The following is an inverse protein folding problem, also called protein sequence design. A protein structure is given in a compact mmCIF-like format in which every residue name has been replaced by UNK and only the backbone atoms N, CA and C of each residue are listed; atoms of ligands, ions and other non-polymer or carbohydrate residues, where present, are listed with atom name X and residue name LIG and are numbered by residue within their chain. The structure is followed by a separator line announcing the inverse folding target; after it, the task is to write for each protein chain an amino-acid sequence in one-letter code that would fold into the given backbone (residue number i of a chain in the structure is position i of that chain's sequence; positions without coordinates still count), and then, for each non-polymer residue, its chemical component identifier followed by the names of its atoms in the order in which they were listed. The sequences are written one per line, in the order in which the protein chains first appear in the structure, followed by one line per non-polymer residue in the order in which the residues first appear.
data_IF_685172218506
#
_entry.id   IF_685172218506
#
_cell.length_a   1.000
_cell.length_b   1.000
_cell.length_c   1.000
_cell.angle_alpha   90.00
_cell.angle_beta   90.00
_cell.angle_gamma   90.00
#
_symmetry.space_group_name_H-M   'P 1'
#
loop_
_entity.id
_entity.type
_entity.pdbx_description
1 polymer ?
#
# COMPACT_ATOMS: atom_id res chain seq x y z
N UNK A 1 73.04 20.37 5.12
CA UNK A 1 72.09 21.63 5.31
C UNK A 1 71.67 21.08 6.62
N UNK A 2 71.79 21.14 7.77
CA UNK A 2 71.50 21.69 8.83
C UNK A 2 70.12 21.78 9.46
N UNK A 3 69.49 21.54 10.48
CA UNK A 3 69.67 21.71 11.46
C UNK A 3 68.49 20.71 12.11
N UNK A 4 68.82 19.29 12.99
CA UNK A 4 68.51 19.61 14.21
C UNK A 4 67.20 19.67 14.76
N UNK A 5 66.74 19.86 16.01
CA UNK A 5 66.67 18.50 17.28
C UNK A 5 65.54 18.19 18.00
N UNK A 6 65.14 17.34 18.52
CA UNK A 6 64.22 16.92 19.41
C UNK A 6 64.36 17.69 21.14
N UNK A 7 63.60 17.69 22.35
CA UNK A 7 63.10 16.31 22.71
C UNK A 7 61.94 16.40 23.88
N UNK A 8 61.30 15.24 24.30
CA UNK A 8 60.35 15.52 24.88
C UNK A 8 59.81 15.96 26.12
N UNK A 9 58.49 15.93 26.46
CA UNK A 9 57.64 16.19 27.94
C UNK A 9 56.23 15.93 27.80
N UNK A 10 55.46 15.64 28.52
CA UNK A 10 55.69 14.48 29.34
C UNK A 10 54.68 13.91 30.05
N UNK A 11 54.67 12.85 30.88
CA UNK A 11 53.08 12.37 31.66
C UNK A 11 52.69 13.15 32.26
N UNK A 12 50.95 12.89 32.49
CA UNK A 12 50.09 12.61 33.60
C UNK A 12 49.13 12.43 33.02
N UNK A 13 48.77 11.05 34.06
CA UNK A 13 47.35 11.25 34.77
C UNK A 13 46.72 12.05 35.57
N UNK A 14 45.73 12.39 34.82
CA UNK A 14 44.62 13.19 36.14
C UNK A 14 42.85 13.12 35.81
N UNK A 15 42.29 12.11 36.59
CA UNK A 15 40.85 11.88 36.60
C UNK A 15 40.02 12.91 37.60
N UNK A 16 39.46 13.81 37.13
CA UNK A 16 38.41 14.62 38.25
C UNK A 16 37.15 15.10 37.36
N UNK A 17 36.37 14.48 37.69
CA UNK A 17 34.57 15.04 37.51
C UNK A 17 34.31 16.22 38.33
N UNK A 18 34.01 17.54 36.89
CA UNK A 18 32.62 17.88 37.31
C UNK A 18 32.23 19.05 36.01
N UNK A 19 31.29 18.50 36.38
CA UNK A 19 29.89 19.47 35.90
C UNK A 19 29.68 20.44 34.83
N UNK A 20 29.22 20.10 34.05
CA UNK A 20 28.34 21.65 33.03
C UNK A 20 27.72 20.80 31.63
N UNK A 21 26.15 21.58 32.37
CA UNK A 21 25.02 21.23 31.84
C UNK A 21 24.89 21.41 30.09
N UNK A 22 24.41 20.63 29.31
CA UNK A 22 23.47 20.95 28.42
C UNK A 22 22.67 19.45 27.99
N UNK A 23 21.38 19.53 28.54
CA UNK A 23 20.71 19.57 27.50
C UNK A 23 20.85 19.14 25.74
N UNK A 24 20.19 17.81 25.61
CA UNK A 24 18.91 17.64 25.20
C UNK A 24 19.22 17.62 23.86
N UNK A 25 19.38 17.38 23.06
CA UNK A 25 18.64 17.38 21.50
C UNK A 25 18.45 15.86 20.73
N UNK A 26 17.41 15.68 20.63
CA UNK A 26 17.07 14.23 19.85
C UNK A 26 17.47 13.58 18.93
N UNK A 27 17.05 12.37 19.68
CA UNK A 27 16.63 10.91 19.27
C UNK A 27 15.68 11.78 17.77
N UNK A 28 15.57 11.48 16.69
CA UNK A 28 14.74 12.35 15.78
C UNK A 28 13.77 10.37 15.70
N UNK A 29 12.60 11.26 16.62
CA UNK A 29 11.45 10.57 16.31
C UNK A 29 10.93 10.47 14.84
N UNK A 30 11.59 9.21 14.40
CA UNK A 30 10.55 8.82 13.23
C UNK A 30 9.31 7.51 13.58
N UNK A 31 8.50 8.75 14.02
CA UNK A 31 7.33 8.55 14.29
C UNK A 31 6.65 7.73 13.32
N UNK A 32 6.93 6.32 13.71
CA UNK A 32 5.98 5.37 12.40
C UNK A 32 4.74 5.53 11.89
N UNK A 33 4.83 6.19 10.90
CA UNK A 33 3.13 6.43 10.71
C UNK A 33 2.26 5.52 10.35
N UNK A 34 1.21 5.20 10.97
CA UNK A 34 1.07 3.68 10.53
C UNK A 34 0.24 3.76 9.20
N UNK A 35 0.33 2.30 8.44
CA UNK A 35 0.19 2.44 7.15
C UNK A 35 -1.25 2.55 7.34
N UNK A 36 -1.65 3.19 5.71
CA UNK A 36 -3.15 3.34 5.79
C UNK A 36 -3.55 2.04 4.84
N UNK A 37 -5.01 1.94 5.76
CA UNK A 37 -5.39 0.55 5.39
C UNK A 37 -6.58 0.61 4.23
N UNK A 38 -6.24 -0.13 3.49
CA UNK A 38 -7.32 -0.01 2.44
C UNK A 38 -8.20 -1.12 1.94
N UNK A 39 -9.56 -1.07 1.99
CA UNK A 39 -10.11 -2.35 1.64
C UNK A 39 -10.83 -2.50 0.05
N UNK A 40 -10.67 -2.97 -0.91
CA UNK A 40 -10.62 -3.08 -2.44
C UNK A 40 -11.82 -4.21 -2.30
N UNK A 41 -13.24 -3.57 -2.67
CA UNK A 41 -14.89 -4.69 -2.40
C UNK A 41 -14.87 -4.71 -4.04
N UNK A 42 -14.97 -6.12 -4.82
CA UNK A 42 -15.69 -6.63 -5.88
C UNK A 42 -17.24 -7.39 -5.41
N UNK A 43 -17.56 -7.79 -6.80
CA UNK A 43 -18.72 -8.74 -6.23
C UNK A 43 -18.28 -10.44 -5.68
N UNK A 44 -17.37 -10.65 -6.50
CA UNK A 44 -16.73 -12.38 -6.58
C UNK A 44 -15.50 -12.02 -5.42
N UNK A 45 -14.73 -11.38 -6.27
CA UNK A 45 -13.06 -11.56 -5.06
C UNK A 45 -12.30 -12.26 -6.00
N UNK A 46 -12.65 -12.19 -7.62
CA UNK A 46 -11.89 -13.23 -8.43
C UNK A 46 -11.13 -12.51 -9.63
N UNK A 47 -11.01 -11.46 -9.52
CA UNK A 47 -10.49 -10.73 -11.12
C UNK A 47 -10.47 -9.46 -10.60
N UNK A 48 -10.97 -8.39 -10.65
CA UNK A 48 -10.76 -7.10 -10.99
C UNK A 48 -10.01 -6.28 -8.90
N UNK A 49 -10.50 -7.00 -7.97
CA UNK A 49 -10.25 -6.58 -6.82
C UNK A 49 -8.99 -6.88 -6.38
N UNK A 50 -8.75 -8.59 -6.82
CA UNK A 50 -7.64 -9.52 -6.50
C UNK A 50 -6.71 -8.47 -7.48
N UNK A 51 -6.73 -7.98 -8.65
CA UNK A 51 -5.29 -7.77 -9.54
C UNK A 51 -5.41 -6.00 -8.77
N UNK A 52 -6.10 -5.24 -8.20
CA UNK A 52 -6.32 -3.80 -7.32
C UNK A 52 -5.30 -4.48 -6.40
N UNK A 53 -5.78 -4.92 -5.51
CA UNK A 53 -4.84 -5.80 -4.35
C UNK A 53 -3.82 -5.99 -4.55
N UNK A 54 -3.30 -6.72 -5.61
CA UNK A 54 -1.82 -7.10 -5.91
C UNK A 54 -0.92 -5.74 -6.51
N UNK A 55 -1.45 -4.94 -7.15
CA UNK A 55 -0.74 -4.01 -7.88
C UNK A 55 -0.76 -2.40 -7.03
N UNK A 56 -1.70 -2.56 -5.92
CA UNK A 56 -1.44 -1.76 -4.81
C UNK A 56 -0.56 -2.07 -3.64
N UNK A 57 -0.32 -2.89 -3.54
CA UNK A 57 0.53 -3.83 -2.81
C UNK A 57 1.89 -3.42 -3.41
N UNK A 58 1.94 -3.72 -4.46
CA UNK A 58 3.54 -3.78 -5.47
C UNK A 58 3.93 -2.13 -5.40
N UNK A 59 3.34 -1.33 -5.79
CA UNK A 59 3.12 0.18 -6.37
C UNK A 59 3.29 1.08 -4.83
N UNK A 60 2.56 0.90 -3.47
CA UNK A 60 2.74 1.44 -2.58
C UNK A 60 3.24 1.34 -1.44
N UNK A 61 3.98 -0.33 -2.06
CA UNK A 61 4.38 -0.59 -0.82
C UNK A 61 4.23 -1.27 0.43
N UNK A 62 5.13 -0.92 1.75
CA UNK A 62 4.84 -0.51 3.21
C UNK A 62 4.26 0.70 4.09
N UNK A 63 4.28 1.75 3.20
CA UNK A 63 2.63 3.00 3.25
C UNK A 63 1.83 2.47 3.06
N UNK A 64 1.05 1.32 2.83
CA UNK A 64 -0.22 1.13 2.46
C UNK A 64 -0.72 -0.71 2.71
N UNK A 65 -1.94 -0.57 3.95
CA UNK A 65 -2.00 -2.12 3.81
C UNK A 65 -2.80 -2.31 3.48
N UNK A 66 -2.73 -2.95 2.16
CA UNK A 66 -4.62 -3.20 1.11
C UNK A 66 -4.73 -4.82 1.45
N UNK A 67 -6.03 -4.98 1.28
CA UNK A 67 -7.01 -6.10 1.35
C UNK A 67 -7.86 -5.41 0.39
N UNK A 68 -8.20 -7.23 -0.29
CA UNK A 68 -9.67 -6.90 -0.75
C UNK A 68 -10.92 -8.18 -0.20
N UNK A 69 -11.46 -8.21 -0.64
CA UNK A 69 -13.16 -8.88 -0.47
C UNK A 69 -14.18 -9.04 -1.84
N UNK A 70 -15.24 -9.82 -1.31
CA UNK A 70 -16.24 -10.00 -2.15
C UNK A 70 -17.36 -9.99 -1.24
N UNK A 71 -18.69 -9.15 -2.14
CA UNK A 71 -20.12 -9.61 -1.36
C UNK A 71 -20.30 -11.22 -1.82
N UNK A 72 -20.19 -11.65 -2.84
CA UNK A 72 -20.48 -13.31 -2.90
C UNK A 72 -18.97 -14.15 -3.68
N UNK A 73 -17.94 -13.95 -2.88
CA UNK A 73 -16.82 -14.81 -3.29
C UNK A 73 -16.79 -15.84 -3.75
N UNK A 74 -15.76 -16.51 -4.74
CA UNK A 74 -15.98 -17.60 -5.71
C UNK A 74 -14.38 -18.21 -5.60
N UNK A 75 -13.53 -18.20 -6.45
CA UNK A 75 -11.88 -18.39 -6.54
C UNK A 75 -11.82 -17.65 -7.35
N UNK A 76 -10.47 -17.47 -7.00
CA UNK A 76 -9.35 -16.32 -8.04
C UNK A 76 -9.57 -16.81 -9.60
N UNK A 77 -9.38 -16.15 -10.62
CA UNK A 77 -9.65 -15.99 -11.67
C UNK A 77 -8.35 -16.57 -12.35
N UNK A 78 -7.79 -18.14 -13.00
CA UNK A 78 -6.75 -18.25 -13.73
C UNK A 78 -5.86 -16.84 -14.18
N UNK A 79 -6.70 -16.44 -15.11
CA UNK A 79 -6.22 -15.11 -15.82
C UNK A 79 -5.71 -14.29 -14.98
N UNK A 80 -6.45 -13.51 -13.85
CA UNK A 80 -5.95 -13.29 -13.24
C UNK A 80 -4.56 -13.25 -12.83
N UNK A 81 -4.29 -14.96 -12.25
CA UNK A 81 -2.75 -14.40 -11.75
C UNK A 81 -1.87 -14.53 -12.98
N UNK A 82 -2.15 -14.85 -13.89
CA UNK A 82 -1.16 -14.55 -15.45
C UNK A 82 -1.38 -13.42 -15.78
N UNK A 83 -2.21 -12.30 -16.07
CA UNK A 83 -1.60 -11.05 -16.15
C UNK A 83 -0.83 -10.55 -15.07
N UNK A 84 -1.20 -10.61 -13.68
CA UNK A 84 -0.39 -10.29 -12.55
C UNK A 84 0.83 -10.94 -12.92
N UNK A 85 1.52 -11.81 -13.03
CA UNK A 85 2.72 -12.85 -13.43
C UNK A 85 3.55 -12.08 -14.61
N UNK A 86 2.78 -11.85 -14.97
CA UNK A 86 3.21 -11.04 -16.71
C UNK A 86 4.04 -9.68 -16.20
N UNK A 87 3.60 -9.13 -15.06
CA UNK A 87 3.94 -7.95 -14.95
C UNK A 87 4.95 -8.32 -13.38
N UNK A 88 5.69 -9.64 -13.70
CA UNK A 88 6.44 -9.75 -12.16
C UNK A 88 5.72 -9.88 -11.09
N UNK A 89 4.96 -9.63 -10.48
CA UNK A 89 4.01 -9.07 -9.95
C UNK A 89 3.81 -10.64 -8.81
N UNK A 90 4.14 -11.01 -7.35
CA UNK A 90 4.04 -11.74 -6.84
C UNK A 90 2.60 -11.87 -6.86
N UNK A 91 2.06 -13.66 -6.89
CA UNK A 91 0.60 -13.64 -7.08
C UNK A 91 0.34 -15.05 -5.36
N UNK A 92 1.27 -15.23 -4.97
CA UNK A 92 1.40 -16.00 -3.83
C UNK A 92 0.39 -15.62 -2.74
N UNK A 93 -0.63 -16.11 -1.92
CA UNK A 93 -1.25 -15.69 -0.80
C UNK A 93 -2.56 -15.05 -1.22
N UNK A 94 -2.71 -14.57 -2.53
CA UNK A 94 -3.85 -14.01 -3.02
C UNK A 94 -5.40 -15.24 -2.97
N UNK A 95 -6.02 -14.88 -2.26
CA UNK A 95 -7.62 -15.97 -2.05
C UNK A 95 -8.86 -14.77 -2.12
N UNK A 96 -9.87 -15.66 -2.48
CA UNK A 96 -10.91 -14.88 -2.61
C UNK A 96 -11.13 -14.72 -1.32
N UNK A 97 -11.72 -13.53 -0.68
CA UNK A 97 -12.83 -13.14 1.05
C UNK A 97 -13.50 -12.96 0.97
N UNK A 98 -14.70 -13.26 2.10
CA UNK A 98 -15.47 -12.72 2.20
C UNK A 98 -15.94 -11.41 2.82
N UNK A 99 -16.49 -10.47 2.33
CA UNK A 99 -16.74 -8.98 3.19
C UNK A 99 -16.86 -8.72 4.29
N UNK A 100 -17.79 -10.24 4.92
CA UNK A 100 -17.99 -10.18 5.98
C UNK A 100 -16.50 -10.32 7.20
N UNK A 101 -15.60 -10.98 6.84
CA UNK A 101 -14.17 -11.01 7.53
C UNK A 101 -13.58 -9.85 7.59
N UNK A 102 -14.02 -8.92 7.12
CA UNK A 102 -13.67 -7.55 7.23
C UNK A 102 -14.57 -6.83 8.30
N UNK A 103 -15.82 -7.55 8.60
CA UNK A 103 -17.14 -6.29 9.23
C UNK A 103 -16.42 -6.09 11.04
N UNK A 104 -16.30 -4.82 11.62
CA UNK A 104 -15.82 -4.33 12.70
C UNK A 104 -14.30 -3.96 12.69
N UNK A 105 -14.14 -4.02 11.53
CA UNK A 105 -12.20 -3.54 11.11
C UNK A 105 -12.93 -2.29 10.67
N UNK A 106 -11.71 -1.49 10.88
CA UNK A 106 -11.88 0.22 10.69
C UNK A 106 -10.44 0.20 9.19
N UNK A 107 -11.38 1.01 7.96
CA UNK A 107 -10.37 1.00 6.96
C UNK A 107 -9.99 2.61 7.04
N UNK A 108 -9.03 3.24 6.30
CA UNK A 108 -9.12 4.62 5.71
C UNK A 108 -9.81 4.98 4.62
N UNK A 109 -9.85 4.12 3.48
CA UNK A 109 -10.43 4.00 2.57
C UNK A 109 -11.02 2.61 2.32
N UNK A 110 -12.19 2.44 1.58
CA UNK A 110 -13.47 1.32 1.27
C UNK A 110 -13.57 1.69 -0.12
N UNK A 111 -12.66 1.24 -1.82
CA UNK A 111 -12.72 1.28 -3.20
C UNK A 111 -13.13 0.21 -3.01
N UNK A 112 -14.93 0.48 -3.99
CA UNK A 112 -15.52 -0.52 -4.48
C UNK A 112 -14.96 -0.14 -6.02
N UNK A 113 -14.99 -1.45 -6.68
CA UNK A 113 -14.34 -1.63 -8.12
C UNK A 113 -15.88 -2.19 -9.09
N UNK A 114 -16.77 -2.82 -8.99
CA UNK A 114 -17.96 -2.65 -9.20
C UNK A 114 -19.33 -1.97 -9.15
N UNK A 115 -20.29 -2.16 -9.90
CA UNK A 115 -21.61 -1.23 -9.56
C UNK A 115 -22.43 -2.53 -8.88
N UNK A 116 -22.12 -3.70 -9.06
CA UNK A 116 -22.76 -4.31 -8.00
C UNK A 116 -22.47 -4.41 -6.70
N UNK A 117 -20.87 -4.12 -6.32
CA UNK A 117 -20.17 -4.05 -5.01
C UNK A 117 -20.83 -3.04 -4.40
N UNK A 118 -20.71 -1.58 -5.05
CA UNK A 118 -21.09 -0.54 -4.06
C UNK A 118 -22.64 -0.64 -4.16
N UNK A 119 -23.58 -1.35 -4.49
CA UNK A 119 -25.27 -1.38 -3.74
C UNK A 119 -25.02 -2.49 -2.63
N UNK A 120 -24.48 -3.50 -2.93
CA UNK A 120 -24.37 -4.39 -1.78
C UNK A 120 -23.32 -4.57 -0.71
N UNK A 121 -22.22 -3.73 -0.79
CA UNK A 121 -21.60 -3.38 0.37
C UNK A 121 -21.73 -3.07 1.61
N UNK A 122 -21.15 -3.70 2.67
CA UNK A 122 -21.83 -3.12 3.91
C UNK A 122 -21.33 -1.63 4.33
N UNK A 123 -21.53 -1.19 5.16
CA UNK A 123 -20.97 0.37 5.58
C UNK A 123 -20.14 -0.14 6.56
N UNK A 124 -18.85 0.24 5.95
CA UNK A 124 -17.61 0.52 6.85
C UNK A 124 -17.68 1.69 7.81
N UNK A 125 -17.14 1.39 9.16
CA UNK A 125 -17.48 3.00 9.78
C UNK A 125 -16.10 3.35 9.49
N UNK A 126 -16.14 5.05 9.29
CA UNK A 126 -14.90 5.52 9.00
C UNK A 126 -14.67 6.49 7.93
N UNK A 127 -13.84 5.37 7.34
CA UNK A 127 -13.33 5.41 6.29
C UNK A 127 -14.09 5.95 4.69
N UNK A 128 -13.24 6.83 3.91
CA UNK A 128 -13.50 7.28 2.41
C UNK A 128 -14.04 6.33 1.72
N UNK A 129 -15.62 6.26 1.03
CA UNK A 129 -15.70 5.50 0.28
C UNK A 129 -15.88 5.79 -1.07
N UNK A 130 -15.07 4.96 -1.52
CA UNK A 130 -14.66 5.53 -3.49
C UNK A 130 -15.14 4.70 -4.43
N UNK A 131 -16.01 4.73 -5.27
CA UNK A 131 -16.57 4.19 -6.35
C UNK A 131 -16.01 4.18 -7.50
N UNK A 132 -14.71 2.99 -8.44
CA UNK A 132 -14.29 2.75 -9.88
C UNK A 132 -14.77 1.60 -10.64
N UNK A 133 -15.93 2.37 -11.43
CA UNK A 133 -16.72 1.24 -12.07
C UNK A 133 -15.23 0.35 -12.88
N UNK A 134 -15.38 -0.44 -13.40
CA UNK A 134 -14.32 -1.63 -14.13
C UNK A 134 -15.07 -2.52 -15.24
N UNK A 135 -14.85 -2.48 -16.47
CA UNK A 135 -15.65 -3.64 -17.12
C UNK A 135 -15.38 -5.13 -16.45
N UNK A 136 -16.13 -6.06 -16.86
CA UNK A 136 -16.01 -7.47 -15.74
C UNK A 136 -15.38 -8.01 -17.20
N UNK A 137 -13.33 -8.91 -16.75
CA UNK A 137 -12.79 -9.21 -17.81
C UNK A 137 -13.68 -10.61 -18.05
N UNK A 138 -14.41 -11.39 -16.79
CA UNK A 138 -15.01 -12.34 -17.21
C UNK A 138 -15.82 -12.75 -18.49
N UNK A 139 -16.77 -11.84 -18.51
CA UNK A 139 -17.88 -11.93 -19.33
C UNK A 139 -17.59 -11.71 -20.73
N UNK A 140 -15.81 -11.77 -21.41
CA UNK A 140 -15.56 -11.64 -22.53
C UNK A 140 -15.33 -13.34 -22.96
N UNK A 141 -16.50 -13.72 -24.12
CA UNK A 141 -15.99 -15.09 -24.51
C UNK A 141 -15.34 -14.96 -25.98
N UNK A 142 -14.79 -15.85 -26.18
CA UNK A 142 -13.78 -15.99 -27.40
C UNK A 142 -12.89 -16.72 -27.32
N UNK A 143 -11.62 -16.47 -28.33
CA UNK A 143 -10.34 -17.63 -28.23
C UNK A 143 -10.04 -17.05 -26.92
N UNK A 144 -8.80 -17.68 -26.29
CA UNK A 144 -7.99 -17.98 -24.52
C UNK A 144 -7.26 -16.44 -25.12
N UNK A 145 -6.93 -16.40 -26.08
CA UNK A 145 -6.25 -14.87 -26.53
C UNK A 145 -6.89 -13.52 -26.20
N UNK A 146 -8.20 -13.40 -27.02
CA UNK A 146 -9.29 -12.34 -26.67
C UNK A 146 -9.45 -12.54 -24.96
N UNK A 147 -9.38 -12.92 -24.31
CA UNK A 147 -10.50 -13.33 -23.18
C UNK A 147 -9.27 -12.91 -22.09
N UNK A 148 -7.53 -13.44 -22.50
CA UNK A 148 -6.24 -12.75 -21.87
C UNK A 148 -6.10 -11.23 -21.89
N UNK A 149 -6.27 -10.74 -23.63
CA UNK A 149 -6.20 -9.50 -23.52
C UNK A 149 -7.45 -8.50 -22.81
N UNK A 150 -8.90 -9.31 -22.56
CA UNK A 150 -9.49 -8.68 -21.55
C UNK A 150 -9.84 -8.22 -20.16
N UNK A 151 -8.26 -9.48 -19.89
CA UNK A 151 -7.73 -8.82 -18.12
C UNK A 151 -6.96 -7.82 -18.51
N UNK A 152 -5.91 -7.88 -19.58
CA UNK A 152 -4.83 -7.02 -19.85
C UNK A 152 -5.15 -5.56 -20.00
N UNK A 153 -6.41 -5.42 -20.37
CA UNK A 153 -7.01 -4.14 -20.61
C UNK A 153 -7.41 -3.72 -19.20
N UNK A 154 -8.54 -4.64 -18.54
CA UNK A 154 -8.53 -4.27 -17.03
C UNK A 154 -7.32 -4.18 -16.11
N UNK A 155 -6.50 -4.76 -16.16
CA UNK A 155 -5.61 -4.64 -15.45
C UNK A 155 -5.02 -3.61 -15.15
N UNK A 156 -4.74 -2.92 -17.12
CA UNK A 156 -3.93 -1.87 -16.70
C UNK A 156 -4.39 -0.45 -16.55
N UNK A 157 -6.03 -0.51 -16.75
CA UNK A 157 -6.98 0.40 -16.19
C UNK A 157 -7.16 0.69 -14.50
N UNK A 158 -7.02 -0.57 -14.23
CA UNK A 158 -6.91 -0.14 -12.96
C UNK A 158 -5.62 0.19 -12.44
N UNK A 159 -4.13 0.06 -12.81
CA UNK A 159 -3.29 0.20 -12.60
C UNK A 159 -2.95 1.84 -12.99
N UNK A 160 -3.42 1.92 -14.03
CA UNK A 160 -3.32 3.69 -14.27
C UNK A 160 -4.12 4.49 -13.00
N UNK A 161 -5.81 3.71 -12.91
CA UNK A 161 -6.29 4.61 -11.61
C UNK A 161 -5.14 5.03 -10.13
N UNK A 162 -5.00 3.69 -10.17
CA UNK A 162 -3.95 3.72 -8.82
C UNK A 162 -2.76 4.38 -8.52
N UNK A 163 -2.11 4.30 -9.95
CA UNK A 163 -0.57 5.37 -9.85
C UNK A 163 -1.31 7.00 -9.57
N UNK A 164 -2.28 7.06 -10.23
CA UNK A 164 -2.86 8.59 -9.48
C UNK A 164 -3.41 8.93 -7.82
N UNK A 165 -4.15 7.61 -8.23
CA UNK A 165 -4.23 7.44 -6.38
C UNK A 165 -3.71 7.67 -5.26
N UNK A 166 -2.19 6.48 -5.79
CA UNK A 166 -1.46 6.59 -4.42
C UNK A 166 -0.48 8.21 -4.51
N UNK A 167 -0.70 8.88 -6.13
CA UNK A 167 0.45 9.76 -6.11
C UNK A 167 0.08 11.10 -5.52
N UNK A 168 -1.91 10.99 -5.02
CA UNK A 168 -2.32 11.99 -4.37
C UNK A 168 -2.41 11.58 -2.49
N UNK A 169 -2.65 10.31 -2.30
CA UNK A 169 -2.80 10.22 -0.95
C UNK A 169 -1.26 10.27 -0.13
N UNK A 170 0.06 9.70 -0.68
CA UNK A 170 1.11 9.77 -0.26
C UNK A 170 1.94 11.76 0.04
N UNK A 171 1.53 12.16 -0.83
CA UNK A 171 1.26 13.61 -1.17
C UNK A 171 0.94 14.24 0.61
N UNK A 172 -0.22 13.88 0.92
CA UNK A 172 -1.49 14.10 1.69
C UNK A 172 -0.78 13.35 3.28
N UNK A 173 -0.63 12.50 3.10
CA UNK A 173 0.59 12.07 4.40
C UNK A 173 2.09 12.67 4.45
N UNK A 174 2.39 13.44 3.54
CA UNK A 174 3.85 13.86 3.57
C UNK A 174 3.69 15.56 4.42
N UNK A 175 2.19 15.80 3.97
CA UNK A 175 1.96 17.47 4.65
C UNK A 175 1.45 17.21 6.34
N UNK A 176 1.37 16.13 6.77
CA UNK A 176 0.88 16.23 8.20
C UNK A 176 -0.44 17.23 8.69
N UNK A 177 -1.03 16.59 9.80
CA UNK A 177 -2.29 17.36 10.66
C UNK A 177 -1.85 19.12 10.05
N UNK A 178 -2.58 19.81 9.33
CA UNK A 178 -2.73 21.26 8.81
C UNK A 178 -3.48 21.87 10.32
N UNK A 179 -2.58 22.43 11.42
CA UNK A 179 -3.05 22.69 12.33
C UNK A 179 -3.30 24.07 12.17
N UNK A 180 -5.08 24.60 12.18
CA UNK A 180 -5.58 25.89 12.10
C UNK A 180 -5.28 26.12 13.33
N UNK A 181 -4.54 27.35 13.58
CA UNK A 181 -3.96 28.09 14.84
C UNK A 181 -5.32 29.16 14.61
#
# INVERSE_FOLDING_TARGET
MILQYCPATGRADFDVAEDLRLSGDHVGEDAQRQPIRVLIVCTHNAARSQMAEALLRWMAGEAVEVYSAGTEPTAVHPLTIRVLEELGIQTSGLRAKSVEEFLGQTFDYVITVCDQARERCPVFPGGEQIHWSFPDPSTVEGSEAERLEAFRNVRDAIAQRLRLWVSVILRDQQRGPVTLR
#
